data_IF_098656842783
#
_entry.id   IF_098656842783
#
_cell.length_a   1.000
_cell.length_b   1.000
_cell.length_c   1.000
_cell.angle_alpha   90.00
_cell.angle_beta   90.00
_cell.angle_gamma   90.00
#
_symmetry.space_group_name_H-M   'P 1'
#
loop_
_entity.id
_entity.type
_entity.pdbx_description
1 polymer ?
#
# COMPACT_ATOMS: atom_id res chain seq x y z
N UNK A 1 27.51 -8.03 -1.21
CA UNK A 1 28.19 -6.67 -0.03
C UNK A 1 27.64 -7.15 0.98
N UNK A 2 28.40 -7.89 1.83
CA UNK A 2 28.22 -8.62 3.16
C UNK A 2 28.72 -7.51 4.31
N UNK A 3 28.29 -7.82 5.76
CA UNK A 3 27.91 -6.71 6.62
C UNK A 3 28.18 -7.87 8.17
N UNK A 4 28.93 -7.17 8.75
CA UNK A 4 28.92 -8.38 9.88
C UNK A 4 27.45 -7.42 10.62
N UNK A 5 26.94 -8.29 11.61
CA UNK A 5 26.01 -7.36 12.62
C UNK A 5 26.08 -7.37 13.81
N UNK A 6 26.39 -6.02 14.19
CA UNK A 6 26.46 -5.67 15.44
C UNK A 6 24.64 -5.69 16.68
N UNK A 7 24.11 -6.32 15.96
CA UNK A 7 22.65 -5.81 16.94
C UNK A 7 21.65 -6.83 16.49
N UNK A 8 21.11 -7.02 17.38
CA UNK A 8 19.91 -8.31 16.93
C UNK A 8 18.85 -8.07 16.45
N UNK A 9 18.88 -6.78 16.53
CA UNK A 9 17.40 -6.05 15.37
C UNK A 9 18.06 -5.15 14.27
N UNK A 10 17.37 -4.88 13.29
CA UNK A 10 17.78 -4.44 12.17
C UNK A 10 16.72 -3.26 11.40
N UNK A 11 17.28 -1.67 11.40
CA UNK A 11 16.84 -1.59 10.84
C UNK A 11 16.48 -1.58 9.38
N UNK A 12 15.57 -1.65 8.16
CA UNK A 12 15.60 -1.69 6.97
C UNK A 12 15.12 0.02 6.69
N UNK A 13 15.81 0.80 6.11
CA UNK A 13 15.25 1.83 4.86
C UNK A 13 15.49 1.49 3.89
N UNK A 14 14.47 0.89 2.58
CA UNK A 14 14.93 0.31 1.43
C UNK A 14 14.21 1.38 0.59
N UNK A 15 14.38 1.78 -0.29
CA UNK A 15 13.85 3.14 -1.25
C UNK A 15 14.14 2.81 -2.64
N UNK A 16 13.15 1.70 -3.34
CA UNK A 16 13.56 1.68 -4.70
C UNK A 16 12.54 2.04 -5.57
N UNK A 17 13.13 1.95 -7.26
CA UNK A 17 11.91 3.04 -8.28
C UNK A 17 11.49 1.57 -8.90
N UNK A 18 12.43 0.76 -9.55
CA UNK A 18 12.02 -0.47 -10.80
C UNK A 18 12.51 -1.62 -10.22
N UNK A 19 13.23 -1.77 -8.95
CA UNK A 19 14.03 -3.19 -9.04
C UNK A 19 12.89 -3.68 -7.75
N UNK A 20 13.43 -4.93 -7.81
CA UNK A 20 13.04 -6.32 -7.32
C UNK A 20 13.40 -5.75 -5.97
N UNK A 21 12.80 -6.40 -4.80
CA UNK A 21 13.45 -6.90 -3.78
C UNK A 21 12.96 -8.24 -3.00
N UNK A 22 14.11 -9.35 -2.79
CA UNK A 22 13.71 -10.74 -2.06
C UNK A 22 15.06 -10.40 -1.16
N UNK A 23 14.23 -10.74 0.38
CA UNK A 23 14.37 -10.81 2.03
C UNK A 23 14.61 -12.18 1.98
N UNK A 24 15.79 -13.00 2.04
CA UNK A 24 15.76 -14.30 2.54
C UNK A 24 16.30 -14.46 3.72
N UNK A 25 15.38 -14.84 4.82
CA UNK A 25 16.17 -15.37 6.09
C UNK A 25 16.34 -17.24 5.94
N UNK A 26 17.53 -17.11 6.60
CA UNK A 26 18.25 -18.82 6.52
C UNK A 26 19.04 -18.42 7.91
N UNK A 27 19.86 -19.61 7.96
CA UNK A 27 20.64 -20.44 8.68
C UNK A 27 22.51 -19.62 8.76
N UNK A 28 21.94 -18.16 8.68
CA UNK A 28 23.60 -17.54 8.76
C UNK A 28 23.77 -15.96 9.93
N UNK A 29 25.34 -15.51 9.85
CA UNK A 29 24.60 -14.76 11.04
C UNK A 29 25.36 -13.19 10.30
N UNK A 30 25.40 -13.22 9.35
CA UNK A 30 25.75 -11.92 8.96
C UNK A 30 24.61 -11.34 7.84
N UNK A 31 24.86 -10.39 7.71
CA UNK A 31 23.68 -9.98 6.24
C UNK A 31 24.39 -9.66 4.90
N UNK A 32 23.85 -10.08 3.82
CA UNK A 32 24.27 -9.62 2.10
C UNK A 32 23.70 -9.42 1.60
N UNK A 33 23.40 -8.13 0.95
CA UNK A 33 23.03 -7.88 -0.38
C UNK A 33 23.70 -8.28 -1.64
N UNK A 34 22.64 -8.94 -2.23
CA UNK A 34 23.28 -9.21 -3.96
C UNK A 34 22.56 -9.19 -4.96
N UNK A 35 23.34 -8.33 -5.79
CA UNK A 35 22.33 -7.84 -6.87
C UNK A 35 23.15 -8.64 -8.05
N UNK A 36 22.04 -8.99 -8.61
CA UNK A 36 22.22 -10.25 -10.10
C UNK A 36 22.05 -9.24 -10.78
N UNK A 37 22.44 -9.72 -11.62
CA UNK A 37 22.92 -9.42 -13.51
C UNK A 37 23.44 -7.83 -13.81
N UNK A 38 24.79 -7.69 -12.37
CA UNK A 38 24.64 -6.29 -12.67
C UNK A 38 26.30 -5.76 -11.88
N UNK A 39 26.89 -5.02 -13.03
CA UNK A 39 28.29 -5.34 -12.60
C UNK A 39 28.63 -4.18 -11.27
N UNK A 40 29.99 -4.17 -10.35
CA UNK A 40 30.16 -3.41 -9.83
C UNK A 40 30.33 -1.77 -10.10
N UNK A 41 30.63 -1.36 -11.57
CA UNK A 41 29.85 -0.20 -11.76
C UNK A 41 28.71 0.49 -11.70
N UNK A 42 28.25 -0.70 -12.02
CA UNK A 42 26.16 0.04 -12.44
C UNK A 42 25.99 0.44 -10.98
N UNK A 43 26.17 -1.26 -10.21
CA UNK A 43 25.62 -0.69 -8.61
C UNK A 43 26.37 0.26 -7.85
N UNK A 44 27.39 0.86 -7.92
CA UNK A 44 27.95 2.20 -6.89
C UNK A 44 26.98 3.34 -8.24
N UNK A 45 26.48 3.16 -9.30
CA UNK A 45 25.93 4.40 -9.94
C UNK A 45 24.58 4.37 -9.80
N UNK A 46 23.83 3.38 -9.46
CA UNK A 46 22.66 3.16 -9.59
C UNK A 46 22.28 3.00 -7.87
N UNK A 47 23.04 2.12 -6.96
CA UNK A 47 22.44 2.18 -5.40
C UNK A 47 23.52 2.86 -5.23
N UNK A 48 22.92 3.50 -3.71
CA UNK A 48 23.12 3.80 -2.35
C UNK A 48 23.04 3.01 -1.68
N UNK A 49 24.16 1.93 -1.00
CA UNK A 49 24.19 1.32 0.30
C UNK A 49 25.25 1.11 0.97
N UNK A 50 24.27 1.93 2.32
CA UNK A 50 25.22 2.26 3.67
C UNK A 50 24.64 1.12 4.80
N UNK A 51 25.06 0.80 5.62
CA UNK A 51 25.33 0.02 7.01
C UNK A 51 26.20 0.82 7.81
N UNK A 52 25.72 0.83 9.01
CA UNK A 52 26.23 1.62 10.11
C UNK A 52 26.17 0.59 11.32
N UNK A 53 25.87 -0.30 11.51
CA UNK A 53 25.52 -1.60 12.69
C UNK A 53 24.01 -1.83 12.78
N UNK A 54 23.35 -0.54 12.75
CA UNK A 54 21.90 -0.89 13.17
C UNK A 54 21.20 -0.55 11.99
N UNK A 55 21.33 0.24 10.88
CA UNK A 55 20.59 0.73 9.69
C UNK A 55 21.40 0.12 8.20
N UNK A 56 20.34 -0.56 7.63
CA UNK A 56 20.38 -0.80 6.34
C UNK A 56 19.84 0.60 5.60
N UNK A 57 20.65 1.27 4.98
CA UNK A 57 19.84 2.43 4.09
C UNK A 57 20.62 1.73 2.57
N UNK A 58 19.34 1.24 1.88
CA UNK A 58 19.33 0.66 0.36
C UNK A 58 18.65 1.63 -0.54
N UNK A 59 19.29 2.78 -0.98
CA UNK A 59 18.36 3.62 -2.13
C UNK A 59 18.54 3.50 -3.60
N UNK A 60 17.64 3.20 -4.48
CA UNK A 60 17.75 3.62 -6.08
C UNK A 60 17.55 4.89 -6.53
N UNK A 61 18.59 5.24 -7.30
CA UNK A 61 18.67 6.51 -8.00
C UNK A 61 17.87 6.92 -9.01
N UNK A 62 17.33 8.03 -8.75
CA UNK A 62 16.45 8.76 -9.66
C UNK A 62 17.32 8.59 -11.33
N UNK A 63 18.45 10.00 -10.95
CA UNK A 63 19.08 10.25 -11.71
C UNK A 63 19.73 9.32 -12.96
N UNK A 64 19.80 7.80 -12.70
CA UNK A 64 20.38 6.84 -13.13
C UNK A 64 19.47 6.39 -14.19
N UNK A 65 17.80 6.63 -13.77
CA UNK A 65 17.30 6.23 -14.87
C UNK A 65 16.33 7.33 -15.82
N UNK A 66 16.99 8.41 -15.91
CA UNK A 66 16.82 9.54 -16.52
C UNK A 66 18.04 9.38 -18.04
N UNK A 67 19.10 9.00 -17.29
CA UNK A 67 20.17 8.92 -18.48
C UNK A 67 20.34 7.40 -19.06
N UNK A 68 19.51 6.67 -18.81
CA UNK A 68 19.12 5.40 -19.56
C UNK A 68 18.10 4.62 -19.93
N UNK A 69 17.31 4.52 -20.72
CA UNK A 69 15.92 4.03 -21.02
C UNK A 69 15.85 2.85 -21.03
N UNK A 70 17.01 2.04 -21.57
CA UNK A 70 16.86 0.73 -21.05
C UNK A 70 16.85 -0.24 -20.43
N UNK A 71 16.82 0.08 -18.81
CA UNK A 71 16.63 -0.30 -17.98
C UNK A 71 16.52 -2.20 -17.63
N UNK A 72 17.14 -2.60 -17.28
CA UNK A 72 17.43 -4.09 -16.72
C UNK A 72 16.44 -3.38 -15.51
N UNK A 73 15.91 -3.85 -15.22
CA UNK A 73 15.11 -4.10 -13.37
C UNK A 73 16.26 -4.79 -12.80
N UNK A 74 16.54 -3.82 -11.74
CA UNK A 74 17.77 -4.67 -10.97
C UNK A 74 17.06 -6.31 -10.10
N UNK A 75 17.28 -7.31 -9.82
CA UNK A 75 17.21 -7.46 -8.52
C UNK A 75 17.84 -7.76 -7.51
N UNK A 76 17.50 -7.86 -6.38
CA UNK A 76 18.08 -7.40 -5.23
C UNK A 76 18.05 -8.36 -4.06
N UNK A 77 18.86 -9.84 -3.76
CA UNK A 77 18.62 -9.88 -2.99
C UNK A 77 19.16 -9.74 -1.37
N UNK A 78 18.55 -9.63 -0.45
CA UNK A 78 18.79 -9.64 0.81
C UNK A 78 18.75 -10.32 1.57
N UNK A 79 19.83 -11.21 2.47
CA UNK A 79 20.08 -12.37 3.38
C UNK A 79 20.13 -12.09 4.58
N UNK A 80 19.42 -12.45 5.06
CA UNK A 80 19.53 -12.11 7.03
C UNK A 80 19.45 -13.43 7.87
N UNK A 81 20.02 -13.39 8.97
CA UNK A 81 19.65 -14.42 9.80
C UNK A 81 18.60 -14.50 9.92
N UNK A 82 17.76 -15.98 10.27
CA UNK A 82 17.02 -16.22 10.49
C UNK A 82 16.20 -15.99 11.56
N UNK A 83 17.00 -15.72 12.47
CA UNK A 83 16.14 -15.10 13.75
C UNK A 83 16.28 -13.53 13.98
N UNK A 84 16.68 -12.70 12.90
CA UNK A 84 16.94 -11.63 13.15
C UNK A 84 14.94 -10.60 13.22
N UNK A 85 15.38 -9.59 13.79
CA UNK A 85 13.64 -8.79 13.96
C UNK A 85 14.61 -7.63 12.93
N UNK A 86 13.37 -7.23 11.86
CA UNK A 86 13.67 -6.07 11.68
C UNK A 86 12.52 -5.01 11.55
N UNK A 87 12.79 -3.72 11.30
CA UNK A 87 11.91 -2.96 11.33
C UNK A 87 12.33 -1.47 10.15
N UNK A 88 11.27 -0.74 10.42
CA UNK A 88 11.56 0.76 9.48
C UNK A 88 10.66 0.32 8.14
N UNK A 89 11.31 0.25 6.68
CA UNK A 89 10.62 0.94 5.81
C UNK A 89 10.57 0.20 4.37
N UNK A 90 10.16 -0.55 3.90
CA UNK A 90 10.25 -0.85 2.68
C UNK A 90 9.35 0.13 1.40
N UNK A 91 10.10 0.37 0.53
CA UNK A 91 9.48 1.31 -0.71
C UNK A 91 9.43 0.74 -1.90
N UNK A 92 8.50 1.04 -2.71
CA UNK A 92 9.32 0.81 -4.14
C UNK A 92 7.74 1.22 -4.69
N UNK A 93 8.17 2.16 -6.11
CA UNK A 93 7.61 2.71 -7.05
C UNK A 93 7.20 1.32 -8.06
N UNK A 94 7.70 0.59 -8.38
CA UNK A 94 7.00 -0.46 -9.71
C UNK A 94 7.68 -1.79 -9.83
N UNK A 95 8.58 -2.09 -8.53
CA UNK A 95 9.51 -3.20 -8.40
C UNK A 95 8.45 -4.03 -7.30
N UNK A 96 8.51 -5.40 -7.36
CA UNK A 96 7.88 -6.39 -6.58
C UNK A 96 8.45 -6.73 -5.19
N UNK A 97 8.47 -6.98 -4.15
CA UNK A 97 9.51 -6.97 -2.53
C UNK A 97 8.55 -8.70 -2.21
N UNK A 98 9.45 -9.66 -2.65
CA UNK A 98 9.52 -11.04 -1.91
C UNK A 98 10.18 -10.70 -0.79
N UNK A 99 9.30 -11.41 0.21
CA UNK A 99 10.16 -12.26 1.48
C UNK A 99 9.62 -13.72 1.61
N UNK A 100 10.52 -14.35 2.07
CA UNK A 100 10.27 -16.31 2.24
C UNK A 100 9.73 -15.74 3.87
N UNK A 101 10.48 -15.68 4.90
CA UNK A 101 10.05 -15.43 5.97
C UNK A 101 10.68 -14.28 7.01
N UNK A 102 10.12 -13.54 7.89
CA UNK A 102 10.29 -12.63 8.47
C UNK A 102 9.96 -11.70 9.71
N UNK A 103 10.83 -11.64 10.88
CA UNK A 103 9.92 -10.99 12.08
C UNK A 103 9.85 -9.05 11.42
N UNK A 104 8.96 -8.55 11.08
CA UNK A 104 9.07 -7.40 10.54
C UNK A 104 7.94 -6.44 11.14
N UNK A 105 8.23 -5.60 11.61
CA UNK A 105 7.05 -4.05 11.90
C UNK A 105 7.85 -2.55 11.64
N UNK A 106 6.61 -2.13 10.27
CA UNK A 106 7.51 -1.45 10.13
C UNK A 106 5.88 -1.03 8.30
N UNK A 107 6.86 -0.29 7.67
CA UNK A 107 5.76 0.81 6.87
C UNK A 107 6.02 -0.19 5.26
N UNK A 108 5.01 -0.52 4.72
CA UNK A 108 4.95 -1.12 3.19
C UNK A 108 4.63 0.12 2.20
N UNK A 109 5.49 0.45 1.68
CA UNK A 109 4.59 1.60 0.41
C UNK A 109 5.02 1.14 -0.99
N UNK A 110 4.07 1.11 -1.71
CA UNK A 110 4.49 0.37 -3.41
C UNK A 110 3.47 1.25 -4.29
N UNK A 111 4.03 1.80 -4.91
CA UNK A 111 2.86 2.13 -6.42
C UNK A 111 2.68 1.91 -7.42
N UNK A 112 3.10 -0.01 -7.64
CA UNK A 112 3.26 -0.94 -8.62
C UNK A 112 3.89 -1.92 -8.11
N UNK A 113 3.43 -2.63 -8.83
CA UNK A 113 4.28 -4.19 -8.80
C UNK A 113 3.58 -5.22 -7.11
N UNK A 114 3.87 -6.06 -6.74
CA UNK A 114 3.33 -7.00 -5.85
C UNK A 114 4.45 -7.69 -4.58
N UNK A 115 3.74 -7.32 -3.32
CA UNK A 115 3.84 -7.72 -1.85
C UNK A 115 4.07 -9.46 -1.90
N UNK A 116 4.55 -9.80 -2.04
CA UNK A 116 4.69 -11.88 -1.65
C UNK A 116 5.60 -12.41 -0.67
N UNK A 117 4.58 -13.24 0.64
CA UNK A 117 5.32 -13.33 2.06
C UNK A 117 5.12 -15.07 1.33
N UNK A 118 6.35 -16.01 0.95
CA UNK A 118 5.84 -17.13 0.69
C UNK A 118 5.75 -18.04 1.86
N UNK A 119 6.15 -17.70 2.99
CA UNK A 119 6.17 -18.91 4.39
C UNK A 119 5.78 -18.18 5.66
N UNK A 120 6.07 -17.51 5.94
CA UNK A 120 5.66 -16.81 7.15
C UNK A 120 6.20 -14.98 7.63
N UNK A 121 5.48 -13.97 7.52
CA UNK A 121 5.19 -12.97 8.33
C UNK A 121 4.86 -12.48 9.63
N UNK A 122 5.68 -12.28 10.38
CA UNK A 122 5.43 -12.10 11.84
C UNK A 122 5.58 -10.13 12.36
N UNK A 123 4.50 -9.83 12.96
CA UNK A 123 4.51 -8.21 13.13
C UNK A 123 3.33 -7.71 13.18
N UNK A 124 3.75 -6.43 13.41
CA UNK A 124 3.08 -4.91 13.19
C UNK A 124 3.20 -4.59 12.07
N UNK A 125 2.32 -4.15 10.87
CA UNK A 125 2.65 -3.69 9.66
C UNK A 125 1.33 -3.24 8.97
N UNK A 126 2.22 -1.50 8.12
CA UNK A 126 0.80 -1.00 7.64
C UNK A 126 1.56 -0.83 6.10
N UNK A 127 0.61 -1.19 5.16
CA UNK A 127 0.91 -1.09 3.58
C UNK A 127 -0.07 -0.34 3.30
N UNK A 128 0.61 0.31 2.54
CA UNK A 128 0.17 1.86 1.85
C UNK A 128 0.04 1.14 0.17
N UNK A 129 -0.56 0.80 -0.62
CA UNK A 129 -0.29 -0.35 -2.03
C UNK A 129 -1.27 0.90 -3.38
N UNK A 130 -0.36 1.36 -4.07
CA UNK A 130 -1.33 2.43 -5.23
C UNK A 130 -1.00 1.64 -6.20
N UNK A 131 -1.84 0.22 -6.67
CA UNK A 131 -1.85 -0.47 -7.64
C UNK A 131 -0.34 -1.99 -7.26
N UNK A 132 -1.65 -2.69 -7.43
CA UNK A 132 -0.55 -4.13 -6.60
C UNK A 132 -1.49 -5.16 -5.90
N UNK A 133 -0.64 -6.61 -5.77
CA UNK A 133 -1.07 -7.31 -5.23
C UNK A 133 -0.58 -7.87 -4.19
N UNK A 134 -1.58 -8.15 -2.93
CA UNK A 134 -0.74 -8.62 -0.93
C UNK A 134 -1.21 -10.10 -1.30
N UNK A 135 0.02 -11.06 -1.31
CA UNK A 135 -0.09 -12.44 -0.85
C UNK A 135 0.91 -12.67 0.12
N UNK A 136 0.15 -13.24 0.90
CA UNK A 136 0.77 -13.88 2.39
C UNK A 136 0.25 -14.91 2.58
N UNK A 137 1.67 -15.75 2.83
CA UNK A 137 1.47 -17.26 3.08
C UNK A 137 0.50 -17.55 4.64
N UNK A 138 1.52 -17.12 5.61
CA UNK A 138 1.10 -17.00 6.76
C UNK A 138 1.30 -15.58 7.62
N UNK A 139 0.36 -15.35 8.12
CA UNK A 139 0.72 -13.96 8.71
C UNK A 139 0.42 -14.17 10.47
N UNK A 140 1.29 -13.18 10.79
CA UNK A 140 1.02 -12.96 12.74
C UNK A 140 0.85 -12.00 13.01
N UNK A 141 0.08 -11.76 13.64
CA UNK A 141 0.15 -10.19 14.56
C UNK A 141 -0.97 -9.00 14.02
N UNK A 142 -0.44 -7.69 13.60
CA UNK A 142 -1.25 -6.65 13.63
C UNK A 142 -1.08 -6.10 12.13
N UNK A 143 -1.80 -5.81 11.36
CA UNK A 143 -1.94 -5.50 9.79
C UNK A 143 -3.04 -4.34 9.94
N UNK A 144 -2.54 -3.08 9.21
CA UNK A 144 -3.07 -2.52 8.16
C UNK A 144 -2.67 -1.99 6.92
N UNK A 145 -4.31 -2.35 6.32
CA UNK A 145 -3.82 -2.12 4.34
C UNK A 145 -4.72 -1.00 4.22
N UNK A 146 -4.11 -0.35 3.48
CA UNK A 146 -4.94 0.37 2.19
C UNK A 146 -4.23 0.13 1.02
N UNK A 147 -5.21 0.02 0.39
CA UNK A 147 -5.13 -0.25 -1.22
C UNK A 147 -5.70 0.13 -2.27
N UNK A 148 -5.39 0.90 -3.30
CA UNK A 148 -6.41 1.74 -4.26
C UNK A 148 -6.52 0.93 -5.39
N UNK A 149 -6.65 -0.30 -5.33
CA UNK A 149 -5.67 -1.47 -6.83
C UNK A 149 -5.69 -2.74 -6.35
N UNK A 150 -6.16 -3.60 -6.94
CA UNK A 150 -4.96 -4.93 -6.41
C UNK A 150 -5.84 -6.12 -5.35
N UNK A 151 -5.49 -7.19 -5.65
CA UNK A 151 -6.23 -8.01 -4.23
C UNK A 151 -5.36 -8.25 -3.06
N UNK A 152 -5.63 -8.63 -2.05
CA UNK A 152 -5.33 -8.57 -1.11
C UNK A 152 -6.09 -10.20 -0.36
N UNK A 153 -4.70 -11.15 0.08
CA UNK A 153 -4.59 -12.68 0.30
C UNK A 153 -3.86 -12.64 1.26
N UNK A 154 -4.48 -13.35 2.59
CA UNK A 154 -4.10 -13.89 3.71
C UNK A 154 -4.55 -15.27 3.39
N UNK A 155 -3.77 -16.29 3.32
CA UNK A 155 -3.67 -17.56 3.53
C UNK A 155 -3.91 -18.63 4.61
N UNK A 156 -3.25 -18.12 5.56
CA UNK A 156 -3.19 -18.69 7.21
C UNK A 156 -2.88 -17.61 7.90
N UNK A 157 -3.19 -18.02 9.36
CA UNK A 157 -2.29 -16.58 10.60
C UNK A 157 -2.94 -16.55 11.60
N UNK A 158 -2.76 -15.88 12.10
CA UNK A 158 -3.05 -15.55 13.62
C UNK A 158 -3.08 -13.52 13.51
N UNK A 159 -4.64 -13.58 13.53
CA UNK A 159 -4.55 -11.60 13.51
C UNK A 159 -5.13 -11.02 14.84
N UNK A 160 -3.83 -10.48 15.43
CA UNK A 160 -4.29 -9.68 16.29
C UNK A 160 -4.94 -8.18 16.55
N UNK A 161 -4.30 -7.67 15.09
CA UNK A 161 -5.05 -6.06 14.49
C UNK A 161 -5.38 -6.31 13.04
N UNK A 162 -6.52 -5.70 13.17
CA UNK A 162 -6.95 -5.36 11.79
C UNK A 162 -7.37 -4.28 11.10
N UNK A 163 -6.81 -3.42 10.33
CA UNK A 163 -7.35 -2.49 9.87
C UNK A 163 -7.50 -2.20 8.53
N UNK A 164 -8.11 -2.54 7.63
CA UNK A 164 -8.80 -2.73 6.01
C UNK A 164 -9.13 -1.83 5.44
N UNK A 165 -8.67 -0.70 4.55
CA UNK A 165 -9.66 -0.11 3.49
C UNK A 165 -8.92 -0.24 2.24
N UNK A 166 -10.19 -1.06 1.38
CA UNK A 166 -9.88 -1.25 -0.29
C UNK A 166 -10.71 -0.73 -1.12
N UNK A 167 -9.90 0.05 -1.84
CA UNK A 167 -10.98 1.00 -2.98
C UNK A 167 -11.32 0.51 -4.09
N UNK A 168 -10.59 -0.93 -4.48
CA UNK A 168 -10.89 -1.85 -5.78
C UNK A 168 -9.88 -3.33 -5.73
N UNK A 169 -10.67 -3.93 -5.90
CA UNK A 169 -9.92 -5.40 -6.07
C UNK A 169 -11.23 -6.79 -4.99
N UNK A 170 -10.05 -7.30 -4.65
CA UNK A 170 -10.82 -8.18 -3.90
C UNK A 170 -9.94 -8.53 -2.51
N UNK A 171 -10.52 -9.14 -1.19
CA UNK A 171 -9.89 -9.17 0.09
C UNK A 171 -10.05 -10.89 0.29
N UNK A 172 -8.94 -11.61 0.15
CA UNK A 172 -9.42 -12.66 0.83
C UNK A 172 -8.32 -12.95 1.69
N UNK A 173 -9.03 -13.41 3.13
CA UNK A 173 -8.55 -13.85 4.40
C UNK A 173 -8.87 -15.44 4.87
N UNK A 174 -7.69 -16.42 5.34
CA UNK A 174 -8.18 -17.21 5.90
C UNK A 174 -7.50 -17.26 7.30
N UNK A 175 -8.01 -17.07 8.57
CA UNK A 175 -6.84 -16.98 9.70
C UNK A 175 -7.66 -17.59 10.75
N UNK A 176 -6.84 -17.54 12.06
CA UNK A 176 -7.48 -17.29 13.75
C UNK A 176 -7.50 -16.01 13.50
N UNK A 177 -8.53 -15.48 14.56
CA UNK A 177 -8.68 -14.05 14.97
C UNK A 177 -8.44 -14.12 16.49
N UNK A 178 -7.08 -13.38 16.94
CA UNK A 178 -6.91 -13.15 18.20
C UNK A 178 -7.00 -11.88 18.50
N UNK A 179 -8.26 -10.86 18.35
CA UNK A 179 -8.31 -9.65 18.23
C UNK A 179 -7.93 -9.22 19.76
N UNK A 180 -6.81 -8.02 19.48
CA UNK A 180 -6.59 -6.90 20.80
C UNK A 180 -7.77 -5.93 20.96
N UNK A 181 -7.50 -5.68 19.91
CA UNK A 181 -9.04 -4.44 19.89
C UNK A 181 -10.16 -4.80 18.49
N UNK A 182 -11.07 -4.19 18.30
CA UNK A 182 -12.33 -3.91 17.39
C UNK A 182 -11.62 -4.03 16.20
N UNK A 183 -11.59 -4.85 15.01
CA UNK A 183 -11.06 -4.99 13.70
C UNK A 183 -11.69 -4.06 12.92
N UNK A 184 -11.68 -3.45 11.99
CA UNK A 184 -12.31 -2.83 10.60
C UNK A 184 -12.17 -2.93 9.36
N UNK A 185 -13.10 -3.63 8.76
CA UNK A 185 -12.48 -3.94 7.12
C UNK A 185 -13.55 -2.81 6.40
N UNK A 186 -12.91 -2.17 5.81
CA UNK A 186 -13.64 -1.12 4.89
C UNK A 186 -13.49 -1.55 3.17
N UNK A 187 -14.41 -1.42 2.44
CA UNK A 187 -13.73 -2.31 0.97
C UNK A 187 -14.83 -1.20 0.13
N UNK A 188 -14.76 -0.28 -0.71
CA UNK A 188 -15.17 0.56 -1.86
C UNK A 188 -15.40 0.03 -2.92
N UNK A 189 -16.02 -1.05 -3.56
CA UNK A 189 -15.66 -2.13 -5.03
C UNK A 189 -14.98 -3.05 -4.63
N UNK A 190 -15.36 -4.39 -4.99
CA UNK A 190 -14.52 -5.99 -4.65
C UNK A 190 -15.42 -6.97 -4.31
N UNK A 191 -14.64 -7.60 -3.50
CA UNK A 191 -15.60 -8.75 -2.74
C UNK A 191 -14.67 -9.32 -1.57
N UNK A 192 -15.15 -8.97 -0.49
CA UNK A 192 -14.68 -9.47 0.90
C UNK A 192 -14.96 -10.69 1.09
N UNK A 193 -14.26 -12.33 0.81
CA UNK A 193 -14.36 -13.46 1.66
C UNK A 193 -13.34 -13.39 2.73
N UNK A 194 -13.95 -14.10 4.19
CA UNK A 194 -13.41 -14.12 5.04
C UNK A 194 -13.69 -15.68 5.66
N UNK A 195 -13.06 -16.23 5.85
CA UNK A 195 -13.14 -17.83 6.47
C UNK A 195 -12.00 -17.50 8.02
N UNK A 196 -13.16 -17.53 9.17
CA UNK A 196 -12.67 -17.58 10.16
C UNK A 196 -12.38 -19.07 11.02
N UNK A 197 -11.31 -19.69 10.82
CA UNK A 197 -10.72 -20.61 11.47
C UNK A 197 -11.60 -20.84 12.93
N UNK A 198 -11.21 -19.84 13.35
CA UNK A 198 -10.87 -20.10 14.98
C UNK A 198 -11.34 -18.39 15.30
N UNK A 199 -11.80 -18.21 16.64
CA UNK A 199 -12.24 -16.61 17.25
C UNK A 199 -12.46 -16.62 18.53
N UNK A 200 -10.72 -16.52 19.34
CA UNK A 200 -10.30 -16.31 20.44
C UNK A 200 -10.72 -14.88 21.14
N UNK A 201 -11.59 -14.25 20.37
CA UNK A 201 -11.70 -13.06 21.31
C UNK A 201 -12.99 -12.20 21.52
N UNK A 202 -12.94 -11.61 22.39
CA UNK A 202 -14.53 -10.57 22.52
C UNK A 202 -14.52 -9.17 22.21
N UNK A 203 -13.28 -8.85 21.20
CA UNK A 203 -13.33 -7.77 20.31
C UNK A 203 -14.48 -7.57 19.25
N UNK A 204 -14.95 -7.04 18.44
CA UNK A 204 -15.68 -7.15 17.30
C UNK A 204 -14.84 -6.91 15.95
N UNK A 205 -15.81 -7.89 14.87
CA UNK A 205 -15.40 -7.14 13.61
C UNK A 205 -16.46 -6.44 13.13
N UNK A 206 -15.88 -5.09 12.30
CA UNK A 206 -16.58 -4.25 11.37
C UNK A 206 -16.78 -4.56 10.00
N UNK A 207 -17.35 -5.14 9.26
CA UNK A 207 -17.12 -5.36 7.43
C UNK A 207 -18.08 -4.42 7.39
N UNK A 208 -17.20 -3.15 6.61
CA UNK A 208 -18.65 -2.31 5.44
C UNK A 208 -17.81 -2.63 4.06
N UNK A 209 -19.44 -3.12 3.26
CA UNK A 209 -18.86 -3.06 1.99
C UNK A 209 -19.91 -2.02 1.35
N UNK A 210 -19.01 -1.62 0.02
CA UNK A 210 -19.99 -0.46 -0.81
C UNK A 210 -19.80 -0.99 -2.31
N UNK A 211 -20.77 -1.96 -2.83
CA UNK A 211 -21.15 -2.72 -4.26
C UNK A 211 -20.26 -3.46 -3.59
N UNK A 212 -20.86 -4.93 -4.32
CA UNK A 212 -19.96 -6.45 -4.70
C UNK A 212 -20.49 -7.32 -3.39
N UNK A 213 -19.85 -8.06 -3.48
CA UNK A 213 -20.54 -9.85 -2.37
C UNK A 213 -19.33 -9.59 -1.39
N UNK A 214 -20.16 -9.67 -0.06
CA UNK A 214 -19.16 -9.93 1.65
C UNK A 214 -19.66 -11.22 1.63
N UNK A 215 -18.87 -12.20 2.23
CA UNK A 215 -18.82 -13.93 2.26
C UNK A 215 -17.85 -14.14 3.38
N UNK A 216 -18.34 -14.12 4.45
CA UNK A 216 -18.01 -14.28 6.13
C UNK A 216 -18.31 -15.26 6.76
N UNK A 217 -17.31 -16.33 6.98
CA UNK A 217 -17.86 -17.75 7.03
C UNK A 217 -16.73 -18.37 8.04
N UNK A 218 -16.88 -19.64 8.74
CA UNK A 218 -16.43 -19.86 9.79
C UNK A 218 -16.52 -20.05 11.39
N UNK A 219 -15.52 -19.87 11.99
CA UNK A 219 -16.19 -20.32 13.69
C UNK A 219 -15.86 -19.18 14.45
N UNK A 220 -17.27 -17.97 14.84
CA UNK A 220 -17.49 -17.44 15.33
C UNK A 220 -18.80 -17.03 15.94
N UNK A 221 -18.86 -16.02 16.61
CA UNK A 221 -20.04 -15.80 17.52
C UNK A 221 -21.36 -14.97 16.30
N UNK A 222 -22.09 -14.73 16.26
CA UNK A 222 -22.61 -14.01 15.13
C UNK A 222 -22.82 -12.61 15.58
N UNK A 223 -22.87 -12.05 17.13
CA UNK A 223 -22.90 -11.05 17.71
C UNK A 223 -21.35 -10.17 17.87
N UNK A 224 -20.50 -10.58 17.43
CA UNK A 224 -19.33 -10.24 17.17
C UNK A 224 -18.61 -9.69 15.47
N UNK A 225 -19.90 -10.08 14.96
CA UNK A 225 -19.41 -9.85 13.08
C UNK A 225 -20.35 -8.53 13.08
N UNK A 226 -20.01 -7.25 12.62
CA UNK A 226 -21.11 -6.40 12.20
C UNK A 226 -21.01 -5.87 11.08
N UNK A 227 -21.84 -6.56 9.95
CA UNK A 227 -22.03 -6.64 8.81
C UNK A 227 -22.53 -5.19 8.12
N UNK A 228 -22.20 -4.31 7.18
CA UNK A 228 -22.75 -2.66 6.23
C UNK A 228 -22.47 -3.56 4.88
N UNK A 229 -23.70 -3.06 3.86
CA UNK A 229 -23.34 -3.54 3.27
C UNK A 229 -24.40 -2.54 2.12
N UNK A 230 -23.62 -1.28 1.96
CA UNK A 230 -24.07 0.31 0.97
C UNK A 230 -24.39 -0.61 -0.64
N UNK A 231 -25.40 -0.39 -1.04
CA UNK A 231 -25.35 -0.39 -2.73
C UNK A 231 -24.90 0.90 -3.60
N UNK A 232 -24.69 0.99 -4.58
CA UNK A 232 -24.16 2.09 -5.64
C UNK A 232 -25.12 2.72 -5.82
N UNK A 233 -26.72 2.69 -5.48
CA UNK A 233 -27.39 4.03 -5.95
C UNK A 233 -27.73 4.85 -4.25
N UNK A 234 -26.82 4.99 -3.92
CA UNK A 234 -26.82 5.69 -2.42
C UNK A 234 -25.76 6.25 -1.90
N UNK A 235 -24.57 6.51 -2.80
CA UNK A 235 -23.72 6.96 -1.97
C UNK A 235 -23.63 8.96 -1.85
N UNK A 236 -23.94 8.79 -0.71
CA UNK A 236 -24.23 10.44 -0.12
C UNK A 236 -23.22 10.83 -0.22
N UNK A 237 -22.96 12.53 -0.18
CA UNK A 237 -21.98 13.06 -0.25
C UNK A 237 -20.92 12.97 0.63
N UNK A 238 -21.12 12.37 2.31
CA UNK A 238 -20.05 11.91 3.24
C UNK A 238 -19.23 10.98 3.01
N UNK A 239 -19.43 10.11 1.86
CA UNK A 239 -18.72 8.92 1.85
C UNK A 239 -17.83 9.01 0.35
N UNK A 240 -18.10 9.95 0.02
CA UNK A 240 -17.11 10.78 -1.29
C UNK A 240 -16.06 11.57 -0.69
N UNK A 241 -16.27 12.39 0.43
CA UNK A 241 -15.86 13.42 1.31
C UNK A 241 -14.51 12.92 1.62
N UNK A 242 -14.23 11.05 2.47
CA UNK A 242 -13.36 10.56 2.68
C UNK A 242 -12.38 9.84 2.01
N UNK A 243 -13.05 10.01 0.15
CA UNK A 243 -11.80 9.50 -0.76
C UNK A 243 -11.08 10.61 -0.88
N UNK A 244 -9.64 10.85 -1.01
CA UNK A 244 -8.74 11.83 -1.23
C UNK A 244 -9.05 11.86 -2.52
N UNK A 245 -9.35 13.48 -3.19
CA UNK A 245 -9.66 13.92 -4.72
C UNK A 245 -8.94 13.13 -5.54
N UNK A 246 -7.66 13.30 -5.32
CA UNK A 246 -6.76 12.40 -6.00
C UNK A 246 -6.84 11.23 -6.30
N UNK A 247 -7.40 10.75 -5.81
CA UNK A 247 -7.92 9.01 -6.01
C UNK A 247 -9.72 8.86 -6.83
N UNK A 248 -10.83 9.86 -6.09
CA UNK A 248 -11.70 9.96 -7.16
C UNK A 248 -11.64 10.43 -8.54
N UNK A 249 -10.47 11.43 -8.78
CA UNK A 249 -10.05 11.93 -9.72
C UNK A 249 -9.29 11.01 -10.85
N UNK A 250 -8.68 10.13 -10.22
CA UNK A 250 -8.17 8.88 -10.74
C UNK A 250 -9.27 7.61 -11.10
N UNK A 251 -10.38 7.21 -10.49
CA UNK A 251 -11.53 6.96 -10.37
C UNK A 251 -12.35 6.76 -11.34
N UNK A 252 -12.77 8.51 -11.51
CA UNK A 252 -13.44 9.51 -12.09
C UNK A 252 -12.65 9.10 -14.32
N UNK A 253 -11.68 9.14 -14.29
CA UNK A 253 -11.15 8.21 -15.46
C UNK A 253 -10.80 7.48 -16.36
N UNK A 254 -10.68 6.25 -15.24
CA UNK A 254 -10.73 4.69 -15.24
C UNK A 254 -12.20 4.45 -15.19
N UNK A 255 -13.68 5.20 -15.15
CA UNK A 255 -15.15 4.61 -15.55
C UNK A 255 -15.52 5.55 -16.87
N UNK A 256 -15.03 5.77 -17.35
CA UNK A 256 -15.28 6.05 -18.87
C UNK A 256 -15.08 4.89 -19.75
N UNK A 257 -16.20 4.57 -19.48
CA UNK A 257 -17.78 3.71 -20.72
C UNK A 257 -18.89 2.97 -19.78
N UNK A 258 -19.88 3.72 -20.81
CA UNK A 258 -21.33 3.18 -20.66
C UNK A 258 -22.03 1.83 -19.77
N UNK A 259 -22.86 2.11 -19.43
CA UNK A 259 -23.85 1.27 -19.43
C UNK A 259 -25.31 2.36 -19.44
N UNK A 260 -26.15 2.51 -20.15
CA UNK A 260 -27.46 2.39 -20.60
C UNK A 260 -28.51 1.66 -19.49
N UNK A 261 -29.18 2.11 -19.47
CA UNK A 261 -30.09 1.71 -18.04
C UNK A 261 -30.99 2.54 -17.63
N UNK A 262 -32.31 3.14 -18.50
CA UNK A 262 -33.18 4.15 -18.19
C UNK A 262 -34.34 3.76 -17.01
N UNK A 263 -34.01 4.59 -16.43
CA UNK A 263 -35.85 5.66 -16.05
C UNK A 263 -35.76 6.98 -14.59
N UNK A 264 -36.16 8.20 -15.58
CA UNK A 264 -36.64 9.11 -15.07
C UNK A 264 -36.60 10.21 -14.46
N UNK A 265 -36.34 11.72 -14.91
CA UNK A 265 -36.77 12.84 -14.32
C UNK A 265 -36.22 13.32 -13.31
N UNK A 266 -35.26 14.16 -13.07
CA UNK A 266 -35.25 15.35 -13.18
C UNK A 266 -34.28 16.03 -14.12
N UNK A 267 -34.89 17.15 -15.29
CA UNK A 267 -33.76 17.65 -16.13
C UNK A 267 -33.77 19.57 -15.02
N UNK A 268 -32.20 19.18 -14.40
CA UNK A 268 -31.21 20.61 -13.99
C UNK A 268 -29.89 20.49 -15.53
N UNK A 269 -30.70 21.35 -16.37
CA UNK A 269 -29.63 22.01 -17.32
C UNK A 269 -28.62 23.01 -16.31
N UNK A 270 -27.26 22.52 -16.73
CA UNK A 270 -25.88 22.96 -15.89
C UNK A 270 -25.01 23.14 -17.24
N UNK A 271 -25.06 24.17 -17.73
CA UNK A 271 -23.93 24.50 -18.68
C UNK A 271 -22.51 24.25 -18.08
N UNK A 272 -21.81 23.23 -19.36
CA UNK A 272 -20.86 22.77 -19.22
C UNK A 272 -19.93 24.24 -19.14
N UNK A 273 -19.34 25.17 -17.87
CA UNK A 273 -17.51 25.80 -17.69
C UNK A 273 -16.84 24.97 -17.79
N UNK A 274 -16.28 24.82 -18.95
CA UNK A 274 -14.47 24.24 -18.64
C UNK A 274 -13.66 25.57 -17.61
N UNK A 275 -13.18 25.28 -17.09
CA UNK A 275 -11.96 26.24 -16.17
C UNK A 275 -10.48 25.69 -16.74
N UNK A 276 -10.26 26.08 -17.67
CA UNK A 276 -8.77 26.66 -17.89
C UNK A 276 -8.04 27.28 -16.99
N UNK A 277 -7.36 26.95 -15.86
CA UNK A 277 -6.40 27.79 -15.01
C UNK A 277 -5.48 28.28 -16.14
N UNK A 278 -4.85 29.42 -15.65
CA UNK A 278 -3.86 30.10 -16.73
C UNK A 278 -2.42 29.37 -15.81
N UNK A 279 -1.52 29.32 -16.52
CA UNK A 279 -0.30 28.91 -16.64
C UNK A 279 0.59 30.10 -15.18
N UNK A 280 -0.07 30.92 -14.94
CA UNK A 280 0.93 31.38 -13.70
C UNK A 280 0.06 30.57 -12.30
N UNK A 281 -1.05 30.51 -12.67
CA UNK A 281 -2.11 29.66 -11.11
C UNK A 281 -1.36 28.06 -11.49
N UNK A 282 -1.04 27.73 -12.34
CA UNK A 282 -0.48 26.42 -12.36
C UNK A 282 1.04 26.05 -11.33
N UNK A 283 2.09 27.19 -11.97
CA UNK A 283 3.37 27.88 -11.19
C UNK A 283 2.95 27.86 -9.58
N UNK A 284 1.83 28.21 -9.32
CA UNK A 284 1.50 28.10 -7.58
C UNK A 284 0.97 27.22 -7.36
N UNK A 285 0.55 26.08 -7.82
CA UNK A 285 0.02 25.18 -7.29
C UNK A 285 1.51 24.04 -7.50
N UNK A 286 2.41 24.16 -8.42
CA UNK A 286 3.08 23.33 -8.53
C UNK A 286 4.45 23.91 -7.27
N UNK A 287 4.31 25.04 -7.03
CA UNK A 287 5.34 25.79 -5.47
C UNK A 287 4.30 25.51 -3.83
N UNK A 288 3.51 24.70 -4.26
CA UNK A 288 2.54 24.07 -3.33
C UNK A 288 2.60 23.19 -2.98
N UNK A 289 2.62 22.56 -4.06
CA UNK A 289 2.79 20.62 -3.98
C UNK A 289 4.58 20.73 -3.53
N UNK A 290 6.06 21.54 -3.94
CA UNK A 290 7.00 21.38 -3.69
C UNK A 290 7.13 22.02 -2.31
N UNK A 291 6.44 22.21 -1.18
CA UNK A 291 6.58 22.67 -0.06
C UNK A 291 7.19 24.26 -0.07
N UNK A 292 7.37 24.38 -1.01
CA UNK A 292 7.84 26.08 -1.34
C UNK A 292 7.09 26.82 -1.11
N UNK A 293 6.11 27.01 -0.85
CA UNK A 293 4.37 27.86 0.51
C UNK A 293 3.70 27.23 0.61
N UNK A 294 2.97 27.60 1.78
CA UNK A 294 1.97 27.26 2.56
C UNK A 294 0.42 27.05 1.52
N UNK A 295 -0.66 26.66 2.06
CA UNK A 295 -2.04 26.81 1.29
C UNK A 295 -2.17 28.40 1.60
N UNK A 296 -1.92 29.25 2.92
CA UNK A 296 -2.63 30.73 2.85
C UNK A 296 -1.99 31.08 1.68
N UNK A 297 -0.21 31.19 1.84
CA UNK A 297 0.50 31.86 0.60
C UNK A 297 -0.02 31.50 -1.29
N UNK A 298 -0.61 30.36 -1.21
CA UNK A 298 -1.06 30.13 -2.48
C UNK A 298 -2.01 30.83 -2.36
N UNK A 299 -2.96 30.71 -1.96
CA UNK A 299 -4.58 31.43 -2.18
C UNK A 299 -4.34 32.59 -2.23
N UNK A 300 -3.42 33.80 -1.56
CA UNK A 300 -3.15 35.28 -1.62
C UNK A 300 -2.83 35.51 -3.08
N UNK A 301 -1.75 34.16 -3.77
CA UNK A 301 -0.60 34.28 -5.16
C UNK A 301 -2.31 34.05 -6.01
N UNK A 302 -2.72 32.92 -5.59
CA UNK A 302 -3.77 32.76 -7.08
C UNK A 302 -4.83 34.13 -6.89
N UNK A 303 -5.36 34.88 -5.90
CA UNK A 303 -6.12 35.50 -5.87
C UNK A 303 -5.75 37.14 -6.69
N UNK A 304 -4.14 37.14 -6.04
CA UNK A 304 -3.69 38.44 -6.87
C UNK A 304 -3.64 38.24 -8.08
N UNK A 305 -3.15 37.22 -8.80
CA UNK A 305 -2.84 36.76 -9.83
C UNK A 305 -4.60 36.76 -11.11
N UNK A 306 -5.72 36.84 -10.37
CA UNK A 306 -7.01 37.14 -11.03
C UNK A 306 -7.09 38.33 -11.05
N UNK A 307 -6.96 39.51 -10.33
CA UNK A 307 -6.88 40.46 -9.51
C UNK A 307 -6.15 41.71 -10.79
N UNK A 308 -5.07 40.97 -11.37
CA UNK A 308 -3.82 41.51 -12.30
C UNK A 308 -4.50 41.78 -13.79
#
# INVERSE_FOLDING_TARGET
MKFQLSEKDLELDVSLIKSNLNIVTEDREDMEVVFENLTKSAIQQRFKVKYDGEELDLKESKSYLFQNQDQIRGNIKLYLPRKIKSYGDLKTKGGNIKINSLYYNGDVKMYGGNFKVTEKLIGSNEYKIYGGNIDIEYFEGGVEIKTYGGNIKINDGKIEYMETKVYGGNLKINSIFELKKDASIKMYGGNIKIDVEKYNTESKIYAIIMGGKMDITGDFPEDKLIKKKYNKTGIGKDIVSNIPESIFNMFSKFTGNKSDGENKDVEVEVEEKQNNYTEEVNKVLDMLDEGKINAEQAQKLIKSIKES
#
